data_IF_426981030098
#
_entry.id   IF_426981030098
#
_cell.length_a   1.000
_cell.length_b   1.000
_cell.length_c   1.000
_cell.angle_alpha   90.00
_cell.angle_beta   90.00
_cell.angle_gamma   90.00
#
_symmetry.space_group_name_H-M   'P 1'
#
loop_
_entity.id
_entity.type
_entity.pdbx_description
1 polymer ?
#
# COMPACT_ATOMS: atom_id res chain seq x y z
N UNK A 1 -14.69 -4.30 -5.53
CA UNK A 1 -14.34 -4.71 -4.37
C UNK A 1 -12.87 -5.26 -4.25
N UNK A 2 -11.98 -4.73 -4.03
CA UNK A 2 -10.54 -4.99 -3.86
C UNK A 2 -10.20 -4.95 -3.09
N UNK A 3 -10.54 -6.45 -1.57
CA UNK A 3 -10.42 -6.41 -0.55
C UNK A 3 -8.73 -7.04 -0.26
N UNK A 4 -8.41 -6.25 0.57
CA UNK A 4 -6.50 -6.54 0.95
C UNK A 4 -6.49 -6.65 2.67
N UNK A 5 -5.59 -7.32 3.10
CA UNK A 5 -5.63 -7.29 4.56
C UNK A 5 -4.45 -6.64 5.14
N UNK A 6 -4.88 -5.68 6.06
CA UNK A 6 -3.61 -4.88 6.51
C UNK A 6 -4.26 -4.80 8.08
N UNK A 7 -3.02 -5.90 8.38
CA UNK A 7 -2.86 -5.93 9.71
C UNK A 7 -4.13 -6.88 10.61
N UNK A 8 -4.20 -7.91 9.63
CA UNK A 8 -5.81 -8.66 9.99
C UNK A 8 -7.15 -8.21 10.00
N UNK A 9 -7.04 -6.61 9.46
CA UNK A 9 -7.85 -6.12 8.88
C UNK A 9 -8.47 -6.47 7.76
N UNK A 10 -9.13 -6.67 7.23
CA UNK A 10 -9.83 -6.77 5.76
C UNK A 10 -10.50 -4.94 5.43
N UNK A 11 -9.47 -4.34 4.81
CA UNK A 11 -9.67 -2.91 4.31
C UNK A 11 -9.31 -2.88 2.46
N UNK A 12 -10.77 -1.85 2.00
CA UNK A 12 -10.76 -1.85 0.41
C UNK A 12 -9.43 -1.01 0.00
N UNK A 13 -9.00 -2.08 -1.06
CA UNK A 13 -7.83 -1.29 -1.65
C UNK A 13 -7.86 -0.21 -2.39
N UNK A 14 -8.66 -0.02 -2.95
CA UNK A 14 -9.17 1.18 -3.65
C UNK A 14 -9.52 2.62 -2.42
N UNK A 15 -10.24 2.19 -1.68
CA UNK A 15 -9.51 3.08 -0.22
C UNK A 15 -8.37 3.57 0.37
N UNK A 16 -7.50 2.20 0.20
CA UNK A 16 -6.03 2.67 0.63
C UNK A 16 -5.32 2.98 -0.08
N UNK A 17 -5.40 3.00 -1.18
CA UNK A 17 -4.91 3.60 -2.69
C UNK A 17 -5.12 5.22 -2.51
N UNK A 18 -6.20 5.71 -2.03
CA UNK A 18 -6.56 7.27 -1.71
C UNK A 18 -6.01 7.79 -0.14
N UNK A 19 -5.70 6.68 0.30
CA UNK A 19 -4.81 7.13 1.25
C UNK A 19 -3.52 7.17 1.57
N UNK A 20 -2.75 6.51 0.35
CA UNK A 20 -1.56 6.36 -0.05
C UNK A 20 -0.82 7.75 -0.09
N UNK A 21 0.15 7.43 0.24
CA UNK A 21 1.54 8.46 -0.08
C UNK A 21 1.79 8.50 -1.76
N UNK A 22 1.69 9.93 -2.43
CA UNK A 22 1.76 9.75 -3.88
C UNK A 22 3.25 9.57 -4.67
N UNK A 23 4.11 9.84 -3.75
CA UNK A 23 5.44 9.41 -4.13
C UNK A 23 6.13 8.04 -3.90
N UNK A 24 5.53 7.76 -2.62
CA UNK A 24 5.82 5.95 -2.40
C UNK A 24 4.73 5.11 -3.78
N UNK A 25 3.65 5.29 -3.96
CA UNK A 25 2.80 4.75 -4.70
C UNK A 25 2.83 4.73 -6.08
N UNK A 26 3.25 5.96 -6.55
CA UNK A 26 4.12 5.80 -7.62
C UNK A 26 4.92 5.38 -8.43
N UNK A 27 6.18 5.49 -7.25
CA UNK A 27 7.38 4.41 -7.04
C UNK A 27 7.02 3.06 -7.59
N UNK A 28 6.38 2.71 -6.79
CA UNK A 28 6.30 1.49 -6.72
C UNK A 28 4.76 0.63 -7.61
N UNK A 29 4.43 1.81 -8.32
CA UNK A 29 3.62 1.15 -9.28
C UNK A 29 4.42 0.84 -10.60
N UNK A 30 5.42 2.04 -10.91
CA UNK A 30 6.76 2.00 -11.76
C UNK A 30 7.28 0.67 -11.70
N UNK A 31 7.67 0.60 -10.12
CA UNK A 31 8.81 -0.84 -10.31
C UNK A 31 8.34 -2.07 -10.03
N UNK A 32 6.89 -2.32 -10.20
CA UNK A 32 6.57 -3.60 -9.17
C UNK A 32 5.32 -3.93 -10.13
N UNK A 33 5.04 -3.00 -11.64
CA UNK A 33 4.21 -3.54 -12.61
C UNK A 33 4.36 -4.60 -13.46
N UNK A 34 3.87 -5.76 -13.97
CA UNK A 34 2.48 -6.53 -13.17
C UNK A 34 2.55 -6.58 -11.61
N UNK A 35 1.83 -6.19 -10.51
CA UNK A 35 2.08 -6.88 -9.11
C UNK A 35 0.67 -7.47 -9.03
N UNK A 36 0.15 -8.08 -8.21
CA UNK A 36 -1.31 -8.24 -7.16
C UNK A 36 -1.38 -7.04 -6.14
N UNK A 37 -2.84 -7.06 -5.69
CA UNK A 37 -3.05 -5.59 -4.64
C UNK A 37 -2.49 -6.01 -3.08
N UNK A 38 -2.52 -7.15 -2.85
CA UNK A 38 -1.74 -7.28 -1.62
C UNK A 38 -0.22 -7.06 -2.33
N UNK A 39 0.43 -7.21 -2.29
CA UNK A 39 1.78 -7.39 -2.88
C UNK A 39 1.89 -5.97 -2.90
N UNK A 40 1.57 -5.04 -3.36
CA UNK A 40 1.45 -3.65 -3.79
C UNK A 40 1.61 -3.09 -2.48
N UNK A 41 0.12 -3.65 -1.59
CA UNK A 41 0.00 -2.80 -0.03
C UNK A 41 1.22 -3.16 0.89
N UNK A 42 1.81 -4.74 0.53
CA UNK A 42 2.58 -5.24 1.81
C UNK A 42 3.92 -4.28 1.36
N UNK A 43 4.56 -4.04 0.50
CA UNK A 43 5.59 -3.16 -0.12
C UNK A 43 5.38 -1.54 -0.07
N UNK A 44 3.99 -1.07 -0.17
CA UNK A 44 3.90 -0.07 -0.28
C UNK A 44 4.02 0.21 1.79
N UNK A 45 3.63 -0.17 2.97
CA UNK A 45 3.80 -0.32 3.97
C UNK A 45 5.38 -0.05 4.12
N UNK A 46 5.82 -1.28 3.85
CA UNK A 46 7.40 -1.25 4.01
C UNK A 46 7.59 -0.17 3.57
N UNK A 47 8.10 0.59 2.49
CA UNK A 47 8.50 1.57 2.39
C UNK A 47 7.90 3.26 2.99
N UNK A 48 6.56 2.96 3.66
CA UNK A 48 5.74 3.81 4.38
C UNK A 48 6.82 3.88 5.90
N UNK A 49 6.69 2.81 6.17
CA UNK A 49 7.70 2.81 7.18
C UNK A 49 8.88 3.19 7.43
N UNK A 50 9.88 3.11 6.00
CA UNK A 50 11.25 3.32 5.85
C UNK A 50 11.01 4.80 5.19
N UNK A 51 10.34 5.33 5.29
CA UNK A 51 10.19 7.08 4.88
C UNK A 51 9.93 7.96 6.17
N UNK A 52 8.93 6.95 6.92
CA UNK A 52 8.47 8.08 8.13
C UNK A 52 8.63 7.60 9.12
N UNK A 53 8.69 6.49 9.65
CA UNK A 53 9.64 5.83 10.49
C UNK A 53 8.46 5.38 11.58
N UNK A 54 7.04 5.11 10.42
CA UNK A 54 5.51 5.43 11.17
C UNK A 54 4.67 4.04 10.30
N UNK A 55 3.65 3.82 11.10
CA UNK A 55 3.44 2.69 10.20
C UNK A 55 1.81 2.81 9.86
N UNK A 56 1.85 2.53 8.46
CA UNK A 56 0.65 2.92 7.25
C UNK A 56 -0.98 1.72 8.19
N UNK A 57 -1.61 3.53 8.43
CA UNK A 57 -3.17 2.68 8.44
C UNK A 57 -4.31 3.50 7.77
N UNK A 58 -5.49 2.77 7.51
CA UNK A 58 -6.51 3.29 6.34
C UNK A 58 -7.87 3.62 7.33
#
# INVERSE_FOLDING_TARGET
MNNVTLRNQVVDFDAAVELMDEDIREQLHAEMVPCGEQEFLDAYIEAHAKKYNEEFTV
#
